data_IF_745425778361
#
_entry.id   IF_745425778361
#
_cell.length_a   1.000
_cell.length_b   1.000
_cell.length_c   1.000
_cell.angle_alpha   90.00
_cell.angle_beta   90.00
_cell.angle_gamma   90.00
#
_symmetry.space_group_name_H-M   'P 1'
#
loop_
_entity.id
_entity.type
_entity.pdbx_description
1 polymer ?
#
# COMPACT_ATOMS: atom_id res chain seq x y z
N UNK A 1 -11.87 0.89 -13.79
CA UNK A 1 -12.30 1.52 -13.42
C UNK A 1 -12.32 1.48 -11.64
N UNK A 2 -13.43 0.67 -11.58
CA UNK A 2 -13.98 0.02 -10.09
C UNK A 2 -12.88 0.17 -9.11
N UNK A 3 -11.31 -0.35 -9.45
CA UNK A 3 -10.54 -0.63 -8.88
C UNK A 3 -9.74 0.65 -7.55
N UNK A 4 -9.80 1.74 -8.72
CA UNK A 4 -9.51 3.20 -8.25
C UNK A 4 -10.71 3.93 -7.75
N UNK A 5 -12.08 3.62 -7.43
CA UNK A 5 -12.99 4.17 -6.66
C UNK A 5 -13.19 3.03 -5.15
N UNK A 6 -12.72 2.01 -5.13
CA UNK A 6 -12.62 0.97 -4.26
C UNK A 6 -11.46 1.50 -2.81
N UNK A 7 -10.22 1.57 -4.09
CA UNK A 7 -9.19 1.98 -3.43
C UNK A 7 -9.08 3.67 -2.54
N UNK A 8 -10.07 4.09 -2.93
CA UNK A 8 -10.08 5.94 -2.05
C UNK A 8 -10.97 5.49 -1.41
N UNK A 9 -12.16 4.43 -1.23
CA UNK A 9 -13.31 4.31 -0.30
C UNK A 9 -11.80 4.01 0.90
N UNK A 10 -11.67 2.40 0.47
CA UNK A 10 -10.20 2.57 1.91
C UNK A 10 -10.03 3.35 2.02
N UNK A 11 -8.79 4.59 1.63
CA UNK A 11 -8.67 5.37 1.92
C UNK A 11 -9.41 6.89 2.74
N UNK A 12 -10.74 6.54 2.29
CA UNK A 12 -11.07 7.28 3.37
C UNK A 12 -11.80 6.84 4.44
N UNK A 13 -11.65 5.55 4.63
CA UNK A 13 -12.27 4.97 5.72
C UNK A 13 -11.25 4.54 6.93
N UNK A 14 -9.65 5.05 6.87
CA UNK A 14 -8.57 4.67 7.39
C UNK A 14 -8.15 6.15 7.90
N UNK A 15 -8.11 6.01 9.26
CA UNK A 15 -7.60 6.87 9.90
C UNK A 15 -6.43 6.56 11.02
N UNK A 16 -5.52 7.11 11.28
CA UNK A 16 -4.29 6.61 12.26
C UNK A 16 -4.18 7.76 13.47
N UNK A 17 -4.11 7.37 14.39
CA UNK A 17 -3.54 8.01 15.56
C UNK A 17 -2.43 7.97 15.78
N UNK A 18 -1.59 9.29 16.08
CA UNK A 18 -0.49 9.28 15.92
C UNK A 18 0.14 8.83 17.24
N UNK A 19 0.62 7.50 17.42
CA UNK A 19 1.61 7.40 18.54
C UNK A 19 2.93 6.99 17.76
N UNK A 20 3.62 7.39 18.53
CA UNK A 20 4.58 7.86 17.74
C UNK A 20 6.09 6.59 17.80
N UNK A 21 5.77 5.70 18.12
CA UNK A 21 6.42 3.90 18.23
C UNK A 21 6.52 3.96 16.84
N UNK A 22 7.85 3.86 16.28
CA UNK A 22 7.96 3.44 14.66
C UNK A 22 8.65 1.43 14.90
N UNK A 23 8.60 1.44 16.23
CA UNK A 23 9.95 0.66 17.09
C UNK A 23 8.83 -0.72 16.71
N UNK A 24 7.77 -1.33 16.55
CA UNK A 24 7.19 -2.50 16.75
C UNK A 24 6.22 -2.98 15.42
N UNK A 25 7.14 -2.39 14.24
CA UNK A 25 6.42 -3.09 13.24
C UNK A 25 5.84 -4.27 12.89
N UNK A 26 6.57 -5.20 13.67
CA UNK A 26 6.92 -6.62 13.46
C UNK A 26 7.75 -7.06 12.15
N UNK A 27 8.31 -6.36 11.56
CA UNK A 27 8.86 -6.15 10.36
C UNK A 27 10.78 -6.35 10.75
N UNK A 28 11.59 -7.42 10.30
CA UNK A 28 12.94 -7.79 10.74
C UNK A 28 14.23 -7.25 10.19
N UNK A 29 13.67 -7.08 8.55
CA UNK A 29 14.23 -7.14 7.52
C UNK A 29 14.28 -5.38 7.69
N UNK A 30 15.66 -5.00 7.24
CA UNK A 30 16.39 -3.53 6.86
C UNK A 30 15.35 -2.84 5.78
N UNK A 31 14.77 -2.23 5.65
CA UNK A 31 13.62 -1.90 4.66
C UNK A 31 15.04 -1.45 3.44
N UNK A 32 16.04 -0.74 3.63
CA UNK A 32 16.83 0.10 3.16
C UNK A 32 17.88 -0.98 1.73
N UNK A 33 17.63 -2.51 2.38
CA UNK A 33 18.50 -3.66 1.64
C UNK A 33 17.70 -4.13 0.81
N UNK A 34 16.02 -4.24 0.54
CA UNK A 34 15.15 -4.61 -0.55
C UNK A 34 15.04 -3.48 -1.92
N UNK A 35 14.67 -4.18 -2.65
CA UNK A 35 14.86 -3.87 -4.04
C UNK A 35 13.82 -2.62 -4.49
N UNK A 36 12.61 -2.59 -3.62
CA UNK A 36 11.23 -1.87 -4.19
C UNK A 36 11.66 -0.33 -3.24
N UNK A 37 12.49 -0.45 -2.23
CA UNK A 37 12.87 0.39 -1.37
C UNK A 37 13.14 1.69 -2.03
N UNK A 38 11.99 2.88 -1.88
CA UNK A 38 12.78 3.99 -1.94
C UNK A 38 11.85 4.29 -3.24
N UNK A 39 11.24 3.75 -3.49
CA UNK A 39 10.72 3.54 -5.15
C UNK A 39 9.18 3.82 -4.94
N UNK A 40 8.60 4.04 -6.25
CA UNK A 40 7.08 4.04 -6.28
C UNK A 40 6.77 3.46 -7.34
N UNK A 41 5.90 2.55 -7.67
CA UNK A 41 5.37 1.89 -8.43
C UNK A 41 3.84 1.78 -8.93
N UNK A 42 3.25 2.34 -10.19
CA UNK A 42 1.91 2.46 -10.30
C UNK A 42 1.20 1.89 -11.19
N UNK A 43 -0.11 1.13 -11.47
CA UNK A 43 -1.00 1.00 -11.95
C UNK A 43 -1.60 1.71 -12.76
N UNK A 44 -1.51 2.11 -13.69
CA UNK A 44 -2.18 3.11 -14.79
C UNK A 44 -3.76 2.60 -15.26
N UNK A 45 -4.81 3.04 -14.86
CA UNK A 45 -6.31 2.64 -15.68
C UNK A 45 -6.44 3.77 -16.50
N UNK A 46 -6.31 5.01 -16.75
CA UNK A 46 -6.26 5.47 -17.78
C UNK A 46 -5.33 6.65 -17.93
N UNK A 47 -5.23 7.23 -18.80
CA UNK A 47 -4.82 8.64 -19.15
C UNK A 47 -4.61 9.42 -17.80
N UNK A 48 -5.52 9.45 -17.08
CA UNK A 48 -6.25 10.51 -15.89
C UNK A 48 -6.80 9.94 -14.32
N UNK A 49 -5.91 8.65 -14.63
CA UNK A 49 -6.32 7.62 -13.35
C UNK A 49 -5.70 6.55 -13.12
N UNK A 50 -4.80 6.48 -12.06
CA UNK A 50 -4.19 5.37 -11.28
C UNK A 50 -4.57 4.78 -10.06
N UNK A 51 -3.27 4.20 -9.62
CA UNK A 51 -3.24 3.24 -8.14
C UNK A 51 -2.01 3.43 -7.93
N UNK A 52 -0.76 4.42 -7.01
CA UNK A 52 0.35 4.30 -6.94
C UNK A 52 0.46 3.84 -5.27
N UNK A 53 1.70 2.88 -5.07
CA UNK A 53 2.12 2.80 -4.26
C UNK A 53 3.71 2.97 -3.91
N UNK A 54 3.81 3.80 -3.01
CA UNK A 54 5.32 4.69 -2.66
C UNK A 54 5.95 3.55 -1.89
N UNK A 55 7.21 3.14 -1.76
CA UNK A 55 7.69 2.28 -0.79
C UNK A 55 8.75 3.28 -0.12
N UNK A 56 8.44 4.07 0.93
CA UNK A 56 9.41 4.30 1.91
C UNK A 56 10.65 3.64 2.74
N UNK A 57 11.59 4.02 2.46
CA UNK A 57 12.83 3.61 3.60
C UNK A 57 13.23 3.44 5.34
N UNK A 58 11.52 3.92 5.42
CA UNK A 58 11.38 3.93 6.90
C UNK A 58 9.92 2.38 7.20
N UNK A 59 9.81 1.78 6.54
CA UNK A 59 9.09 0.85 6.66
C UNK A 59 7.40 1.64 6.39
N UNK A 60 7.38 2.47 6.06
CA UNK A 60 6.38 3.17 5.64
C UNK A 60 5.69 2.91 4.18
N UNK A 61 4.12 3.08 3.84
CA UNK A 61 4.31 2.77 1.97
C UNK A 61 2.77 4.01 2.22
N UNK A 62 2.74 4.57 1.05
CA UNK A 62 1.66 5.57 0.81
C UNK A 62 1.18 5.03 -0.38
N UNK A 63 -0.25 5.16 -0.03
CA UNK A 63 -0.78 4.39 -1.20
C UNK A 63 -1.54 5.68 -1.82
N UNK A 64 -1.59 6.16 -3.20
CA UNK A 64 -2.32 7.35 -3.78
C UNK A 64 -3.23 6.79 -4.99
N UNK A 65 -4.05 7.23 -5.21
CA UNK A 65 -4.86 6.87 -6.02
C UNK A 65 -5.84 7.97 -6.72
N UNK A 66 -5.72 8.35 -8.19
CA UNK A 66 -6.44 9.47 -9.11
C UNK A 66 -7.51 8.64 -9.78
N UNK A 67 -8.98 9.43 -9.83
CA UNK A 67 -9.85 9.49 -10.66
C UNK A 67 -9.89 10.25 -12.00
N UNK A 68 -10.56 10.78 -12.87
CA UNK A 68 -10.57 10.96 -14.03
C UNK A 68 -10.88 12.90 -13.55
N UNK A 69 -10.27 13.87 -13.74
CA UNK A 69 -10.81 14.92 -13.10
C UNK A 69 -10.70 15.33 -12.18
N UNK A 70 -9.98 14.96 -11.03
CA UNK A 70 -9.98 14.67 -9.43
C UNK A 70 -8.93 15.07 -9.03
N UNK A 71 -8.44 15.40 -8.35
CA UNK A 71 -6.89 15.31 -7.65
C UNK A 71 -6.75 14.27 -6.89
N UNK A 72 -5.78 13.77 -6.83
CA UNK A 72 -4.70 12.67 -6.58
C UNK A 72 -5.24 12.64 -4.76
N UNK A 73 -6.14 11.71 -4.34
CA UNK A 73 -5.72 11.79 -2.64
C UNK A 73 -4.69 10.07 -2.43
N UNK A 74 -3.86 10.59 -1.31
CA UNK A 74 -3.01 9.77 -0.48
C UNK A 74 -3.64 9.38 0.58
N UNK A 75 -2.75 8.54 0.79
CA UNK A 75 -2.98 7.64 2.52
C UNK A 75 -1.41 7.06 2.80
N UNK A 76 -1.14 7.54 3.81
CA UNK A 76 0.63 6.93 4.09
C UNK A 76 0.23 6.21 5.24
N UNK A 77 -1.14 6.09 5.53
CA UNK A 77 -1.43 4.58 6.89
C UNK A 77 -1.18 3.17 6.72
N UNK A 78 -0.13 3.09 5.80
CA UNK A 78 0.48 1.73 5.64
C UNK A 78 1.81 1.48 5.97
N UNK A 79 2.41 0.39 6.44
CA UNK A 79 3.48 -0.14 6.10
C UNK A 79 3.78 -1.37 5.66
N UNK A 80 5.14 -1.47 5.05
CA UNK A 80 5.60 -2.54 3.90
C UNK A 80 7.04 -3.24 4.35
N UNK A 81 6.90 -4.77 4.37
CA UNK A 81 7.69 -5.46 4.28
C UNK A 81 7.84 -5.99 2.88
N UNK A 82 8.92 -6.96 2.79
CA UNK A 82 9.21 -7.35 1.40
C UNK A 82 10.58 -9.03 2.38
N UNK A 83 9.84 -9.89 1.94
CA UNK A 83 10.71 -11.31 2.51
C UNK A 83 12.02 -11.43 1.65
N UNK A 84 13.07 -11.72 2.04
CA UNK A 84 14.30 -11.84 1.69
C UNK A 84 14.14 -13.56 1.02
N UNK A 85 14.57 -13.45 -0.42
CA UNK A 85 14.62 -14.53 -0.92
C UNK A 85 13.56 -15.06 -1.84
N UNK A 86 12.27 -15.05 -1.63
CA UNK A 86 10.78 -15.46 -1.91
C UNK A 86 10.35 -14.39 -2.92
N UNK A 87 10.82 -13.05 -2.29
CA UNK A 87 10.66 -11.83 -3.10
C UNK A 87 9.15 -11.29 -2.34
N UNK A 88 8.00 -11.62 -1.36
CA UNK A 88 6.78 -11.90 -0.84
C UNK A 88 6.86 -10.35 -0.67
N UNK A 89 6.10 -9.45 -1.03
CA UNK A 89 5.73 -8.27 -0.78
C UNK A 89 4.10 -8.20 0.25
N UNK A 90 4.01 -7.68 1.60
CA UNK A 90 3.11 -7.53 2.36
C UNK A 90 2.71 -5.80 2.72
N UNK A 91 1.41 -5.34 2.47
CA UNK A 91 1.10 -4.08 3.09
C UNK A 91 0.24 -4.62 3.92
N UNK A 92 0.52 -4.10 4.81
CA UNK A 92 -0.52 -3.53 6.17
C UNK A 92 -0.78 -2.76 7.18
N UNK A 93 -1.80 -2.29 7.81
CA UNK A 93 -2.14 -0.96 8.48
C UNK A 93 -1.22 -0.95 9.59
N UNK A 94 -1.43 0.65 9.48
CA UNK A 94 -0.25 1.21 10.40
C UNK A 94 -0.27 0.46 11.74
N UNK A 95 0.22 0.91 12.93
CA UNK A 95 -0.01 0.72 13.99
C UNK A 95 -0.64 2.21 14.90
N UNK A 96 -2.02 2.19 15.25
CA UNK A 96 -2.47 3.08 16.02
C UNK A 96 -3.90 2.87 14.17
N UNK A 97 -3.77 2.19 13.36
CA UNK A 97 -4.94 2.00 12.57
C UNK A 97 -6.17 2.08 12.80
N UNK A 98 -7.15 2.58 12.39
CA UNK A 98 -8.74 2.41 12.72
C UNK A 98 -9.54 2.54 11.44
N UNK A 99 -10.24 1.40 11.49
CA UNK A 99 -11.60 1.97 11.16
C UNK A 99 -12.64 3.17 11.38
N UNK A 100 -12.53 4.14 10.35
CA UNK A 100 -13.45 5.88 11.07
C UNK A 100 -14.74 4.94 10.78
N UNK A 101 -15.92 4.28 10.60
CA UNK A 101 -17.21 4.18 10.23
C UNK A 101 -17.33 2.96 11.50
N UNK A 102 -16.24 2.41 12.11
CA UNK A 102 -17.06 1.20 13.60
C UNK A 102 -15.85 1.40 14.44
N UNK A 103 -15.17 2.12 14.27
CA UNK A 103 -13.90 2.48 15.47
C UNK A 103 -13.24 1.48 15.82
N UNK A 104 -13.29 -0.08 14.85
CA UNK A 104 -12.66 -1.24 15.43
C UNK A 104 -10.76 -0.53 14.77
N UNK A 105 -9.97 -0.63 15.55
CA UNK A 105 -8.43 -1.34 15.05
C UNK A 105 -7.99 -1.93 13.82
N UNK A 106 -7.44 -1.39 12.73
CA UNK A 106 -7.27 -2.21 12.05
C UNK A 106 -5.38 -2.40 11.99
N UNK A 107 -4.67 -2.28 13.41
CA UNK A 107 -3.61 -1.92 13.44
C UNK A 107 -3.04 -3.29 13.06
N UNK A 108 -1.83 -3.60 12.34
CA UNK A 108 -0.91 -4.90 11.89
C UNK A 108 -2.05 -5.93 10.83
N UNK A 109 -2.98 -5.55 10.39
CA UNK A 109 -3.72 -6.39 9.63
C UNK A 109 -3.05 -6.19 8.51
N UNK A 110 -3.14 -7.21 7.86
CA UNK A 110 -2.75 -7.35 6.48
C UNK A 110 -3.91 -6.43 5.84
N UNK A 111 -3.71 -5.52 4.25
CA UNK A 111 -4.44 -4.64 3.33
C UNK A 111 -4.43 -5.53 1.85
N UNK A 112 -2.76 -5.74 2.03
CA UNK A 112 -2.00 -6.07 0.13
C UNK A 112 -1.30 -7.36 0.68
N UNK A 113 -1.32 -7.74 -0.10
CA UNK A 113 0.06 -9.18 -0.04
C UNK A 113 0.70 -9.50 -1.73
N UNK A 114 1.75 -9.41 -2.27
CA UNK A 114 1.71 -10.35 -2.92
C UNK A 114 3.30 -10.00 -3.40
N UNK A 115 3.76 -10.00 -4.78
CA UNK A 115 5.15 -10.71 -4.50
C UNK A 115 5.83 -9.28 -5.52
N UNK A 116 6.87 -9.24 -5.96
CA UNK A 116 8.11 -8.45 -6.56
C UNK A 116 8.81 -9.86 -8.09
N UNK A 117 8.87 -9.02 -9.06
CA UNK A 117 9.50 -9.36 -10.17
C UNK A 117 10.54 -8.91 -10.10
N UNK A 118 11.92 -9.16 -10.37
CA UNK A 118 12.90 -8.73 -10.59
C UNK A 118 13.38 -8.38 -12.19
N UNK A 119 12.71 -9.04 -12.70
CA UNK A 119 12.80 -9.26 -14.39
C UNK A 119 12.41 -8.24 -14.82
N UNK A 120 10.55 -8.20 -14.78
CA UNK A 120 9.76 -7.06 -15.16
C UNK A 120 9.69 -5.52 -14.24
N UNK A 121 10.35 -5.73 -13.16
CA UNK A 121 10.44 -4.94 -12.17
C UNK A 121 8.74 -4.44 -12.06
N UNK A 122 8.13 -5.29 -11.45
CA UNK A 122 6.90 -4.98 -11.04
C UNK A 122 6.25 -5.41 -10.20
N UNK A 123 5.24 -4.84 -9.01
CA UNK A 123 5.19 -5.50 -7.81
C UNK A 123 3.74 -6.35 -8.57
N UNK A 124 2.83 -6.85 -7.66
CA UNK A 124 1.37 -7.27 -8.05
C UNK A 124 1.48 -7.46 -6.44
N UNK A 125 -0.10 -6.57 -6.14
CA UNK A 125 -0.62 -7.23 -4.46
C UNK A 125 -1.83 -7.03 -4.94
N UNK A 126 -2.65 -7.73 -3.78
CA UNK A 126 -3.74 -8.58 -3.95
C UNK A 126 -4.75 -8.66 -2.93
N UNK A 127 -5.78 -8.12 -2.50
CA UNK A 127 -6.83 -8.01 -1.05
C UNK A 127 -7.80 -8.02 -1.37
N UNK A 128 -8.27 -8.36 -0.24
CA UNK A 128 -9.88 -8.05 -0.08
C UNK A 128 -9.87 -6.99 0.65
N UNK A 129 -10.91 -5.94 0.07
CA UNK A 129 -11.78 -5.25 0.69
C UNK A 129 -13.39 -4.94 0.76
N UNK A 130 -14.39 -4.74 1.43
CA UNK A 130 -15.77 -4.91 1.44
C UNK A 130 -16.42 -6.00 0.76
N UNK A 131 -15.54 -7.37 0.76
CA UNK A 131 -16.36 -8.09 -0.04
C UNK A 131 -15.79 -8.20 -1.34
N UNK A 132 -15.28 -7.61 -1.71
CA UNK A 132 -14.32 -7.45 -3.40
C UNK A 132 -12.49 -7.68 -2.87
N UNK A 133 -12.61 -8.62 -4.27
CA UNK A 133 -10.86 -9.02 -4.10
C UNK A 133 -10.57 -7.61 -5.27
N UNK A 134 -9.43 -7.55 -4.45
CA UNK A 134 -8.67 -6.28 -5.84
C UNK A 134 -7.29 -7.26 -6.19
N UNK A 135 -7.07 -6.62 -7.45
CA UNK A 135 -5.96 -6.86 -7.77
C UNK A 135 -4.83 -5.43 -8.72
N UNK A 136 -3.41 -5.42 -7.86
CA UNK A 136 -3.05 -4.50 -8.32
C UNK A 136 -1.21 -5.10 -9.37
N UNK A 137 -1.23 -4.86 -10.69
CA UNK A 137 -0.32 -4.81 -11.15
C UNK A 137 0.64 -3.51 -11.40
N UNK A 138 1.64 -3.51 -10.68
CA UNK A 138 2.00 -2.20 -10.66
C UNK A 138 3.48 -2.35 -11.31
N UNK A 139 4.09 -0.97 -11.70
CA UNK A 139 5.53 -0.59 -12.76
C UNK A 139 5.81 0.65 -12.10
N UNK A 140 7.31 0.21 -12.02
CA UNK A 140 8.03 1.34 -11.64
C UNK A 140 7.87 2.31 -12.21
N UNK A 141 7.66 3.49 -11.60
CA UNK A 141 7.74 5.17 -12.11
C UNK A 141 8.88 5.99 -11.73
N UNK A 142 10.05 6.11 -12.79
CA UNK A 142 10.66 7.08 -12.73
C UNK A 142 11.02 8.05 -12.77
#
# INVERSE_FOLDING_TARGET
>A
MKKVFIALMALSMVCVEFTSCDKDSGFTADPTTQPIAGKTYRETVSADSYSQFSFHMNYRCTMEAKKPGESPVANSYFEWWMSPGDNEVVIRYAQGAYDKTTGKSLSGQTFLSGSYNATQNTVTLSGDFDGQHFTYTLKEQK
#
